data_IF_079970432716
#
_entry.id   IF_079970432716
#
_cell.length_a   1.000
_cell.length_b   1.000
_cell.length_c   1.000
_cell.angle_alpha   90.00
_cell.angle_beta   90.00
_cell.angle_gamma   90.00
#
_symmetry.space_group_name_H-M   'P 1'
#
loop_
_entity.id
_entity.type
_entity.pdbx_description
1 polymer ?
#
# COMPACT_ATOMS: atom_id res chain seq x y z
N UNK A 1 23.14 -10.13 -4.17
CA UNK A 1 24.50 -10.31 -4.44
C UNK A 1 25.54 -10.61 -5.18
N UNK A 2 25.50 -11.65 -6.11
CA UNK A 2 26.31 -11.93 -6.91
C UNK A 2 26.47 -10.79 -7.84
N UNK A 3 25.56 -10.75 -8.47
CA UNK A 3 25.80 -9.24 -9.63
C UNK A 3 27.07 -7.90 -9.29
N UNK A 4 26.45 -7.86 -7.52
CA UNK A 4 27.68 -6.53 -6.85
C UNK A 4 29.13 -7.39 -6.84
N UNK A 5 29.26 -8.87 -6.58
CA UNK A 5 30.16 -9.38 -6.11
C UNK A 5 30.97 -9.29 -7.52
N UNK A 6 30.36 -9.29 -8.43
CA UNK A 6 30.88 -9.05 -10.20
C UNK A 6 31.44 -7.99 -10.60
N UNK A 7 30.43 -7.08 -9.86
CA UNK A 7 30.56 -5.41 -9.94
C UNK A 7 32.56 -5.15 -9.10
N UNK A 8 32.24 -5.78 -8.28
CA UNK A 8 33.16 -5.25 -7.43
C UNK A 8 34.82 -6.15 -7.83
N UNK A 9 34.59 -7.10 -8.66
CA UNK A 9 35.39 -8.25 -9.37
C UNK A 9 35.73 -7.60 -10.03
N UNK A 10 34.80 -6.50 -11.30
CA UNK A 10 34.97 -5.86 -12.25
C UNK A 10 35.77 -5.13 -11.95
N UNK A 11 37.05 -5.20 -11.51
CA UNK A 11 38.07 -4.21 -11.69
C UNK A 11 38.49 -4.11 -13.53
N UNK A 12 37.70 -4.16 -14.18
CA UNK A 12 37.70 -4.16 -15.36
C UNK A 12 38.54 -2.66 -15.93
N UNK A 13 40.07 -2.72 -16.16
CA UNK A 13 40.98 -2.23 -17.35
C UNK A 13 40.69 -0.81 -17.14
N UNK A 14 41.20 -0.05 -15.82
CA UNK A 14 41.76 0.88 -15.63
C UNK A 14 42.34 1.15 -16.82
N UNK A 15 42.17 1.90 -18.16
CA UNK A 15 43.09 2.31 -19.25
C UNK A 15 43.76 3.23 -18.12
N UNK A 16 45.91 3.07 -17.93
CA UNK A 16 46.28 4.20 -17.68
C UNK A 16 46.38 5.24 -18.80
N UNK A 17 45.53 6.07 -18.47
CA UNK A 17 46.17 7.07 -19.73
C UNK A 17 44.89 8.25 -18.95
N UNK A 18 46.18 9.45 -18.92
CA UNK A 18 45.75 10.47 -18.21
C UNK A 18 44.71 11.10 -17.32
N UNK A 19 45.88 10.99 -16.19
CA UNK A 19 46.14 11.73 -15.26
C UNK A 19 44.75 12.53 -14.16
N UNK A 20 43.48 12.47 -14.74
CA UNK A 20 42.48 12.73 -13.73
C UNK A 20 41.56 11.19 -13.33
N UNK A 21 41.97 11.51 -11.82
CA UNK A 21 40.97 10.25 -10.95
C UNK A 21 39.85 10.48 -11.72
N UNK A 22 39.59 9.30 -12.71
CA UNK A 22 37.77 9.42 -12.50
C UNK A 22 36.89 9.27 -11.23
N UNK A 23 35.85 10.35 -11.24
CA UNK A 23 35.08 10.74 -10.39
C UNK A 23 34.18 9.00 -9.93
N UNK A 24 34.99 8.51 -8.34
CA UNK A 24 34.37 7.54 -8.32
C UNK A 24 32.10 7.77 -7.76
N UNK A 25 32.05 8.47 -7.40
CA UNK A 25 30.34 8.81 -7.74
C UNK A 25 29.61 9.04 -8.99
N UNK A 26 30.69 9.34 -9.78
CA UNK A 26 29.89 9.37 -11.55
C UNK A 26 29.97 8.04 -11.98
N UNK A 27 31.15 7.52 -11.95
CA UNK A 27 31.56 5.58 -11.86
C UNK A 27 30.21 5.15 -11.32
N UNK A 28 30.12 4.81 -10.27
CA UNK A 28 29.17 4.46 -9.28
C UNK A 28 27.35 4.66 -9.77
N UNK A 29 27.50 5.63 -9.97
CA UNK A 29 25.98 6.32 -10.98
C UNK A 29 25.78 5.87 -12.36
N UNK A 30 26.92 6.10 -13.31
CA UNK A 30 26.81 4.92 -14.24
C UNK A 30 26.42 3.48 -14.55
N UNK A 31 27.20 2.95 -13.68
CA UNK A 31 26.63 1.90 -13.46
C UNK A 31 25.48 1.42 -12.98
N UNK A 32 25.06 1.93 -12.14
CA UNK A 32 23.46 1.86 -11.52
C UNK A 32 22.68 2.36 -12.71
N UNK A 33 22.83 3.32 -13.71
CA UNK A 33 22.23 3.58 -14.84
C UNK A 33 22.30 2.33 -15.61
N UNK A 34 22.90 1.64 -15.93
CA UNK A 34 23.57 0.34 -16.91
C UNK A 34 22.93 -0.76 -15.69
N UNK A 35 22.20 -0.87 -14.80
CA UNK A 35 21.25 -1.59 -14.39
C UNK A 35 19.42 -1.47 -14.60
N UNK A 36 19.14 -0.46 -15.15
CA UNK A 36 17.89 0.29 -15.92
C UNK A 36 17.50 -1.02 -16.79
N UNK A 37 16.29 -1.78 -16.46
CA UNK A 37 15.91 -2.59 -17.22
C UNK A 37 14.79 -1.87 -18.29
N UNK A 38 14.91 -1.74 -19.17
CA UNK A 38 14.38 -1.32 -20.65
C UNK A 38 13.30 -1.82 -21.00
N UNK A 39 12.65 -3.13 -20.56
CA UNK A 39 11.70 -3.98 -20.96
C UNK A 39 10.12 -3.40 -19.73
N UNK A 40 10.80 -3.35 -18.68
CA UNK A 40 10.09 -2.65 -18.00
C UNK A 40 9.26 -1.39 -17.85
N UNK A 41 9.72 -0.51 -18.59
CA UNK A 41 9.22 0.57 -19.40
C UNK A 41 8.00 0.77 -19.38
N UNK A 42 7.13 1.97 -18.79
CA UNK A 42 5.62 1.74 -18.80
C UNK A 42 4.67 2.96 -19.54
N UNK A 43 5.82 3.17 -20.56
CA UNK A 43 5.59 4.20 -21.52
C UNK A 43 5.99 5.67 -21.09
N UNK A 44 6.38 6.15 -19.53
CA UNK A 44 6.82 7.30 -19.44
C UNK A 44 8.08 7.42 -19.08
N UNK A 45 8.39 8.66 -19.89
CA UNK A 45 10.18 8.85 -19.88
C UNK A 45 9.87 9.69 -18.38
N UNK A 46 11.36 9.33 -17.51
CA UNK A 46 11.42 9.76 -16.19
C UNK A 46 13.12 10.49 -16.06
N UNK A 47 13.43 11.60 -15.27
CA UNK A 47 14.64 12.18 -15.09
C UNK A 47 14.44 11.96 -13.61
N UNK A 48 15.80 10.94 -13.43
CA UNK A 48 15.74 10.63 -11.86
C UNK A 48 17.39 11.65 -11.82
N UNK A 49 17.27 12.51 -10.24
CA UNK A 49 18.32 13.47 -9.98
C UNK A 49 18.83 12.89 -8.87
N UNK A 50 19.87 12.25 -8.75
CA UNK A 50 20.43 12.14 -7.76
C UNK A 50 21.65 12.82 -6.84
N UNK A 51 21.35 13.76 -5.60
CA UNK A 51 21.92 14.55 -4.64
C UNK A 51 22.66 13.44 -4.04
N UNK A 52 24.26 13.32 -4.11
CA UNK A 52 25.15 12.80 -3.20
C UNK A 52 25.76 14.18 -2.20
N UNK A 53 24.78 14.06 -1.00
CA UNK A 53 25.14 15.26 -0.03
C UNK A 53 26.48 15.64 0.58
N UNK A 54 27.11 14.44 0.70
CA UNK A 54 28.57 14.80 1.83
C UNK A 54 29.24 15.04 0.65
N UNK A 55 29.27 14.70 -1.02
CA UNK A 55 30.12 14.82 -1.83
C UNK A 55 29.81 16.37 -2.75
N UNK A 56 28.81 17.20 -2.47
CA UNK A 56 28.11 18.33 -2.91
C UNK A 56 27.91 18.30 -4.44
N UNK A 57 27.82 16.68 -4.99
CA UNK A 57 27.71 16.06 -6.50
C UNK A 57 26.26 16.28 -6.77
N UNK A 58 25.64 16.51 -7.83
CA UNK A 58 24.57 15.72 -8.40
C UNK A 58 24.53 15.44 -9.84
N UNK A 59 23.65 14.38 -10.46
CA UNK A 59 24.07 13.84 -11.09
C UNK A 59 22.37 13.52 -11.82
N UNK A 60 22.20 13.04 -13.14
CA UNK A 60 20.56 13.17 -13.88
C UNK A 60 21.18 11.93 -14.40
N UNK A 61 19.91 11.03 -14.44
CA UNK A 61 19.67 10.00 -15.33
C UNK A 61 18.20 9.97 -16.00
N UNK A 62 18.12 10.35 -17.45
CA UNK A 62 17.24 9.82 -18.26
C UNK A 62 16.76 8.09 -18.19
N UNK A 63 15.57 8.10 -17.86
CA UNK A 63 15.24 6.73 -18.20
C UNK A 63 14.17 6.86 -19.38
N UNK A 64 14.25 5.86 -20.25
CA UNK A 64 13.25 6.15 -21.28
C UNK A 64 13.12 4.44 -22.18
N UNK A 65 12.40 4.41 -23.31
CA UNK A 65 12.10 3.38 -24.11
C UNK A 65 13.85 2.45 -24.30
N UNK A 66 14.32 3.68 -24.64
CA UNK A 66 15.96 2.86 -25.53
C UNK A 66 16.95 2.57 -24.26
N UNK A 67 16.52 3.00 -23.05
CA UNK A 67 17.84 2.53 -21.61
C UNK A 67 17.67 3.98 -21.03
N UNK A 68 18.87 3.82 -20.09
CA UNK A 68 19.15 4.53 -19.24
C UNK A 68 20.45 5.55 -19.61
N UNK A 69 19.89 6.90 -19.60
CA UNK A 69 21.07 8.11 -20.20
C UNK A 69 21.70 9.05 -18.81
N UNK A 70 23.11 9.23 -18.40
CA UNK A 70 23.65 9.54 -17.79
C UNK A 70 24.03 11.17 -18.04
N UNK A 71 23.35 12.33 -17.61
CA UNK A 71 23.48 13.39 -18.28
C UNK A 71 24.08 14.56 -17.72
N UNK A 72 25.08 14.92 -18.21
CA UNK A 72 26.22 15.80 -18.19
C UNK A 72 25.73 17.18 -17.66
N UNK A 73 24.82 17.15 -18.57
CA UNK A 73 24.06 18.84 -18.01
C UNK A 73 22.43 19.05 -16.95
N UNK A 74 22.08 20.04 -16.97
CA UNK A 74 20.76 20.46 -16.35
C UNK A 74 19.60 20.70 -17.26
N UNK A 75 19.59 19.86 -18.45
CA UNK A 75 18.86 20.54 -19.89
C UNK A 75 17.22 19.79 -19.39
N UNK A 76 17.49 18.72 -18.55
CA UNK A 76 15.99 18.17 -18.35
C UNK A 76 15.57 17.98 -17.03
N UNK A 77 14.21 18.79 -16.70
CA UNK A 77 13.79 18.70 -15.01
C UNK A 77 13.58 17.55 -14.47
N UNK A 78 13.72 17.71 -13.14
CA UNK A 78 13.82 15.92 -12.59
C UNK A 78 12.10 15.83 -12.18
N UNK A 79 11.86 14.26 -12.62
CA UNK A 79 11.06 14.23 -12.00
C UNK A 79 10.93 13.76 -10.50
N UNK A 80 12.03 13.01 -10.55
CA UNK A 80 12.50 12.27 -9.13
C UNK A 80 13.60 12.76 -8.52
N UNK A 81 13.68 12.86 -7.23
CA UNK A 81 15.02 13.35 -6.75
C UNK A 81 15.69 12.62 -5.70
N UNK A 82 16.85 12.25 -5.53
CA UNK A 82 17.11 11.51 -4.37
C UNK A 82 17.83 12.23 -3.82
N UNK A 83 17.65 12.73 -2.53
CA UNK A 83 19.37 13.44 -2.17
C UNK A 83 19.73 12.76 -0.53
N UNK A 84 20.76 12.36 -1.07
CA UNK A 84 21.52 11.00 -0.03
C UNK A 84 23.11 11.40 0.06
N UNK A 85 23.71 11.00 1.65
CA UNK A 85 25.11 10.71 1.69
C UNK A 85 25.54 9.25 0.24
N UNK A 86 26.99 10.02 -0.20
CA UNK A 86 27.55 8.69 -1.13
C UNK A 86 27.76 7.54 -0.31
N UNK A 87 27.64 7.46 1.01
CA UNK A 87 27.57 6.88 1.54
C UNK A 87 27.16 5.57 1.80
N UNK A 88 25.67 6.32 2.11
CA UNK A 88 24.62 5.66 2.81
C UNK A 88 23.99 4.81 0.70
N UNK A 89 24.21 5.62 -0.25
CA UNK A 89 23.53 4.51 -0.94
C UNK A 89 24.86 3.64 -1.41
N UNK A 90 25.86 3.55 -1.13
CA UNK A 90 26.88 2.88 -1.36
C UNK A 90 26.71 1.41 -0.71
N UNK A 91 26.05 1.91 0.98
CA UNK A 91 26.09 0.71 1.72
C UNK A 91 24.64 0.01 1.00
N UNK A 92 23.54 0.88 0.82
CA UNK A 92 22.39 0.18 -0.34
C UNK A 92 22.42 -0.85 -1.25
N UNK A 93 23.60 0.12 -1.82
CA UNK A 93 24.19 -0.98 -3.58
C UNK A 93 24.56 -2.41 -2.40
N UNK A 94 25.37 -2.13 -1.50
CA UNK A 94 26.06 -3.11 -1.23
C UNK A 94 25.08 -4.25 -0.58
N UNK A 95 23.51 -4.34 -0.62
CA UNK A 95 23.02 -4.99 0.46
C UNK A 95 22.92 -4.81 2.21
N UNK A 96 23.74 -4.17 2.32
CA UNK A 96 24.42 -4.02 4.16
C UNK A 96 23.29 -3.22 4.84
N UNK A 97 22.25 -2.69 4.12
CA UNK A 97 21.30 -1.70 4.28
C UNK A 97 19.78 -2.09 3.45
N UNK A 98 18.77 -1.92 4.34
CA UNK A 98 17.38 -2.24 3.55
C UNK A 98 16.86 -0.77 2.78
N UNK A 99 16.47 -0.41 1.75
CA UNK A 99 16.25 0.95 1.14
C UNK A 99 14.91 1.39 1.87
N UNK A 100 13.55 0.63 2.09
CA UNK A 100 12.73 1.10 2.95
C UNK A 100 13.44 1.21 4.35
N UNK A 101 13.61 0.67 4.70
CA UNK A 101 14.57 0.47 6.66
C UNK A 101 15.55 2.33 6.92
N UNK A 102 16.63 2.31 5.56
CA UNK A 102 17.10 3.48 5.56
C UNK A 102 16.21 4.87 5.44
N UNK A 103 15.35 4.25 4.45
CA UNK A 103 14.07 5.82 3.85
C UNK A 103 13.16 6.16 5.36
N UNK A 104 13.27 4.99 6.05
CA UNK A 104 12.10 5.11 7.46
C UNK A 104 12.96 5.52 8.09
N UNK A 105 14.51 5.36 8.46
CA UNK A 105 15.08 6.39 9.46
C UNK A 105 15.94 7.90 8.65
N UNK A 106 15.03 7.96 7.65
CA UNK A 106 15.71 9.31 7.68
C UNK A 106 16.94 9.64 6.81
N UNK A 107 18.03 8.48 6.49
CA UNK A 107 18.99 8.38 5.74
C UNK A 107 19.37 9.07 4.56
N UNK A 108 18.37 9.05 3.97
CA UNK A 108 18.19 9.70 2.92
C UNK A 108 16.70 10.51 2.53
N UNK A 109 16.50 11.15 1.69
CA UNK A 109 15.21 11.81 1.29
C UNK A 109 14.63 11.57 -0.59
N UNK A 110 13.34 11.52 -0.57
CA UNK A 110 13.04 11.71 -1.85
C UNK A 110 12.35 12.20 -2.04
N UNK A 111 12.28 13.35 -2.93
CA UNK A 111 11.18 14.46 -3.69
C UNK A 111 10.43 14.09 -5.18
N UNK A 112 9.41 14.91 -5.58
CA UNK A 112 9.06 15.25 -6.95
C UNK A 112 8.08 13.25 -7.19
N UNK A 113 8.30 12.33 -8.15
CA UNK A 113 7.55 11.02 -8.59
C UNK A 113 7.90 10.27 -7.57
N UNK A 114 7.34 9.72 -6.74
CA UNK A 114 7.77 8.59 -5.44
C UNK A 114 7.72 7.43 -6.48
N UNK A 115 6.54 7.33 -6.90
CA UNK A 115 6.37 5.86 -8.20
C UNK A 115 7.71 4.92 -8.22
N UNK A 116 8.74 5.97 -8.69
CA UNK A 116 9.79 5.26 -8.95
C UNK A 116 10.41 4.52 -8.17
N UNK A 117 10.63 5.36 -6.57
CA UNK A 117 11.17 4.24 -5.64
C UNK A 117 10.10 3.54 -5.08
N UNK A 118 9.21 3.23 -5.16
CA UNK A 118 8.26 2.28 -4.67
C UNK A 118 8.16 0.72 -5.74
N UNK A 119 8.93 1.04 -6.60
CA UNK A 119 8.76 -0.04 -7.55
C UNK A 119 10.66 0.13 -8.10
N UNK A 120 11.43 0.35 -7.60
CA UNK A 120 12.78 0.49 -7.79
C UNK A 120 13.25 -0.85 -8.17
N UNK A 121 13.25 -1.88 -7.40
CA UNK A 121 13.39 -3.20 -7.49
C UNK A 121 13.04 -3.67 -9.23
N UNK A 122 12.19 -3.23 -9.66
CA UNK A 122 11.53 -3.42 -10.85
C UNK A 122 12.23 -3.49 -12.18
N UNK A 123 12.73 -1.59 -11.79
CA UNK A 123 13.29 -0.77 -12.88
C UNK A 123 15.24 -0.61 -12.57
N UNK A 124 15.35 -1.38 -11.82
CA UNK A 124 16.99 -1.58 -11.68
C UNK A 124 17.68 -2.84 -10.78
N UNK A 125 16.37 -3.66 -10.69
CA UNK A 125 16.59 -4.95 -9.80
C UNK A 125 16.80 -5.95 -10.77
N UNK A 126 17.42 -7.56 -9.97
CA UNK A 126 17.74 -8.25 -10.62
C UNK A 126 16.56 -8.89 -11.13
N UNK A 127 16.31 -9.89 -12.18
CA UNK A 127 14.97 -10.80 -12.48
C UNK A 127 14.73 -11.13 -10.92
N UNK A 128 15.45 -12.03 -9.95
CA UNK A 128 14.57 -12.70 -9.01
C UNK A 128 14.54 -11.32 -7.85
N UNK A 129 14.87 -10.18 -7.80
CA UNK A 129 14.73 -9.00 -7.12
C UNK A 129 13.45 -8.87 -7.80
N UNK A 130 12.96 -8.75 -9.26
CA UNK A 130 11.95 -8.10 -10.07
C UNK A 130 10.69 -9.05 -9.23
N UNK A 131 10.92 -9.94 -9.41
CA UNK A 131 9.85 -11.13 -9.17
C UNK A 131 9.54 -10.73 -7.74
N UNK A 132 10.24 -10.93 -6.40
CA UNK A 132 9.66 -10.63 -5.48
C UNK A 132 8.71 -9.52 -5.42
N UNK A 133 9.09 -8.48 -5.95
CA UNK A 133 8.01 -7.19 -6.01
C UNK A 133 7.25 -7.24 -7.16
N UNK A 134 6.85 -8.33 -7.80
CA UNK A 134 5.96 -8.34 -8.65
C UNK A 134 4.80 -8.76 -7.59
N UNK A 135 2.75 -8.24 -7.92
CA UNK A 135 2.03 -8.29 -7.48
C UNK A 135 1.98 -9.66 -7.54
N UNK A 136 1.40 -10.29 -6.23
CA UNK A 136 1.41 -11.54 -6.16
C UNK A 136 0.08 -12.35 -6.84
N UNK A 137 0.34 -12.40 -8.24
CA UNK A 137 -0.58 -12.85 -9.13
C UNK A 137 -0.48 -14.73 -9.19
N UNK A 138 -1.21 -15.56 -8.41
CA UNK A 138 -1.35 -16.44 -8.47
C UNK A 138 -1.72 -17.16 -9.81
N UNK A 139 -0.61 -17.66 -11.04
CA UNK A 139 -1.48 -17.91 -12.13
C UNK A 139 -1.37 -19.63 -12.10
N UNK A 140 -2.08 -20.13 -11.55
CA UNK A 140 -2.88 -21.73 -12.14
C UNK A 140 -3.26 -22.04 -10.64
N UNK A 141 -4.94 -22.50 -11.27
CA UNK A 141 -5.33 -23.43 -10.05
C UNK A 141 -5.86 -22.87 -8.61
N UNK A 142 -4.82 -21.82 -8.07
CA UNK A 142 -4.83 -21.59 -7.04
C UNK A 142 -6.15 -19.95 -7.35
N UNK A 143 -6.54 -20.12 -5.79
CA UNK A 143 -7.74 -19.04 -5.47
C UNK A 143 -6.99 -17.63 -6.03
N UNK A 144 -7.80 -16.57 -5.83
CA UNK A 144 -7.59 -15.01 -6.22
C UNK A 144 -7.18 -14.73 -4.73
N UNK A 145 -5.97 -13.73 -4.59
CA UNK A 145 -6.10 -12.74 -3.06
C UNK A 145 -7.56 -12.47 -2.55
N UNK A 146 -7.42 -12.45 -1.15
CA UNK A 146 -8.99 -11.92 -0.54
C UNK A 146 -9.46 -10.57 -0.85
N UNK A 147 -10.63 -10.60 -1.40
CA UNK A 147 -10.96 -8.88 -1.76
C UNK A 147 -11.77 -8.37 -0.75
N UNK A 148 -11.44 -7.33 -0.48
CA UNK A 148 -12.15 -6.41 0.83
C UNK A 148 -13.53 -6.34 0.09
N UNK A 149 -14.12 -6.16 -0.89
CA UNK A 149 -15.19 -5.86 -1.42
C UNK A 149 -16.24 -7.32 -1.09
N UNK A 150 -15.55 -8.53 -0.81
CA UNK A 150 -16.43 -9.50 -0.82
C UNK A 150 -16.69 -9.53 0.55
N UNK A 151 -15.83 -8.70 1.88
CA UNK A 151 -16.25 -8.93 2.93
C UNK A 151 -17.04 -7.49 2.99
N UNK A 152 -16.67 -6.42 2.60
CA UNK A 152 -18.07 -5.36 2.64
C UNK A 152 -19.78 -5.36 2.43
N UNK A 153 -19.67 -6.33 1.42
CA UNK A 153 -21.24 -6.79 0.61
C UNK A 153 -21.81 -7.31 2.00
N UNK A 154 -21.35 -8.44 3.13
CA UNK A 154 -21.68 -8.85 4.05
C UNK A 154 -21.98 -7.98 5.03
N UNK A 155 -21.43 -6.96 5.27
CA UNK A 155 -21.98 -5.55 6.32
C UNK A 155 -22.67 -4.87 5.40
N UNK A 156 -22.36 -4.30 4.14
CA UNK A 156 -24.09 -3.47 3.61
C UNK A 156 -24.69 -4.47 3.64
N UNK A 157 -25.25 -5.42 3.55
CA UNK A 157 -26.01 -6.29 3.36
C UNK A 157 -27.00 -6.12 4.97
N UNK A 158 -26.53 -6.07 6.07
CA UNK A 158 -26.66 -5.94 6.95
C UNK A 158 -27.40 -4.56 7.22
N UNK A 159 -26.45 -3.21 7.10
CA UNK A 159 -26.94 -2.07 7.54
C UNK A 159 -28.02 -1.81 6.73
N UNK A 160 -28.30 -2.27 5.52
CA UNK A 160 -29.52 -2.06 4.54
C UNK A 160 -30.46 -2.70 4.90
N UNK A 161 -30.93 -4.19 4.42
CA UNK A 161 -31.29 -4.87 4.43
C UNK A 161 -32.20 -5.02 5.74
N UNK A 162 -31.85 -4.88 7.10
CA UNK A 162 -31.98 -4.69 8.38
C UNK A 162 -32.95 -3.42 8.88
N UNK A 163 -32.22 -2.82 8.02
CA UNK A 163 -32.91 -0.87 8.60
C UNK A 163 -34.08 -1.32 7.63
N UNK A 164 -34.43 -1.59 7.10
CA UNK A 164 -35.67 -2.01 6.07
C UNK A 164 -36.65 -2.09 6.43
N UNK A 165 -37.09 -3.71 6.95
CA UNK A 165 -37.47 -4.41 7.73
C UNK A 165 -36.42 -5.66 8.18
N UNK A 166 -36.29 -5.73 9.71
CA UNK A 166 -35.48 -6.43 10.46
C UNK A 166 -35.55 -7.99 10.09
N UNK A 167 -36.85 -8.48 9.77
CA UNK A 167 -36.44 -10.34 10.07
C UNK A 167 -36.61 -10.58 8.82
N UNK A 168 -36.70 -9.64 7.51
CA UNK A 168 -36.47 -10.30 6.59
C UNK A 168 -35.24 -9.85 5.84
N UNK A 169 -34.83 -8.98 6.19
CA UNK A 169 -33.47 -7.90 6.14
C UNK A 169 -32.26 -9.16 6.73
N UNK A 170 -32.85 -9.77 8.07
CA UNK A 170 -31.90 -10.63 8.92
C UNK A 170 -31.32 -11.66 7.61
N UNK A 171 -32.76 -12.49 7.04
CA UNK A 171 -33.01 -13.75 5.95
C UNK A 171 -32.01 -13.22 5.08
N UNK A 172 -32.19 -12.00 4.51
CA UNK A 172 -31.32 -11.72 3.16
C UNK A 172 -30.06 -11.52 3.57
N UNK A 173 -29.67 -11.00 4.43
CA UNK A 173 -28.22 -11.21 5.37
C UNK A 173 -27.89 -12.28 5.26
N UNK A 174 -28.47 -13.25 6.17
CA UNK A 174 -28.03 -14.71 6.31
C UNK A 174 -27.81 -15.54 5.07
N UNK A 175 -28.47 -15.14 4.36
CA UNK A 175 -28.25 -15.87 2.89
C UNK A 175 -27.21 -15.22 2.05
N UNK A 176 -26.99 -14.18 1.90
CA UNK A 176 -25.76 -13.55 1.64
C UNK A 176 -24.51 -14.02 2.19
N UNK A 177 -24.29 -13.89 3.22
CA UNK A 177 -23.21 -14.53 3.93
C UNK A 177 -22.89 -15.80 4.04
N UNK A 178 -24.29 -16.99 3.57
CA UNK A 178 -23.73 -18.49 3.31
C UNK A 178 -23.77 -18.39 1.47
N UNK A 179 -23.98 -17.58 1.10
CA UNK A 179 -23.84 -17.63 -1.29
C UNK A 179 -22.24 -17.12 -1.10
N UNK A 180 -22.27 -15.54 -0.46
CA UNK A 180 -20.58 -15.54 -0.66
C UNK A 180 -19.77 -16.45 -0.33
N UNK A 181 -19.36 -17.08 0.39
CA UNK A 181 -18.27 -18.07 0.43
C UNK A 181 -18.26 -18.82 -0.98
N UNK A 182 -19.52 -19.12 -1.22
CA UNK A 182 -20.01 -20.34 -2.24
C UNK A 182 -19.18 -19.45 -4.00
N UNK A 183 -20.27 -18.32 -4.25
CA UNK A 183 -19.66 -17.46 -4.92
C UNK A 183 -18.30 -16.91 -5.22
N UNK A 184 -17.62 -16.86 -4.23
CA UNK A 184 -16.14 -16.26 -3.94
C UNK A 184 -15.58 -17.03 -4.44
N UNK A 185 -15.71 -18.81 -4.46
CA UNK A 185 -14.92 -20.16 -4.15
C UNK A 185 -13.18 -19.48 -4.78
N UNK A 186 -13.49 -18.77 -5.94
CA UNK A 186 -12.00 -18.02 -6.44
C UNK A 186 -11.30 -17.01 -5.72
N UNK A 187 -11.41 -16.74 -4.89
CA UNK A 187 -10.68 -16.00 -3.87
C UNK A 187 -10.59 -16.78 -2.21
N UNK A 188 -9.20 -16.75 -2.01
CA UNK A 188 -8.86 -16.50 -0.66
C UNK A 188 -9.91 -15.61 0.50
N UNK A 189 -9.83 -17.00 1.30
CA UNK A 189 -10.68 -16.29 2.56
C UNK A 189 -9.93 -15.88 3.66
N UNK A 190 -9.47 -14.19 3.95
CA UNK A 190 -8.42 -14.34 5.16
C UNK A 190 -9.37 -14.00 6.55
N UNK A 191 -8.59 -13.87 7.74
CA UNK A 191 -9.24 -14.21 9.29
C UNK A 191 -9.91 -13.22 8.56
N UNK A 192 -9.98 -12.31 8.56
CA UNK A 192 -11.07 -11.00 8.49
C UNK A 192 -12.40 -11.58 7.71
N UNK A 193 -12.15 -11.56 6.98
CA UNK A 193 -13.42 -11.90 5.86
C UNK A 193 -14.14 -13.41 6.92
N UNK A 194 -13.63 -14.52 7.66
CA UNK A 194 -14.27 -15.06 8.26
C UNK A 194 -15.13 -14.68 9.44
N UNK A 195 -14.60 -13.86 10.07
CA UNK A 195 -14.76 -13.15 11.22
C UNK A 195 -16.06 -12.00 11.42
N UNK A 196 -15.69 -11.60 9.96
CA UNK A 196 -16.72 -10.61 9.59
C UNK A 196 -18.37 -11.09 9.09
N UNK A 197 -17.93 -12.35 8.70
CA UNK A 197 -19.11 -13.28 8.21
C UNK A 197 -19.74 -13.65 9.72
N UNK A 198 -19.03 -14.68 10.64
CA UNK A 198 -19.71 -14.78 11.93
C UNK A 198 -20.29 -13.77 13.00
N UNK A 199 -19.50 -12.29 12.46
CA UNK A 199 -20.15 -11.18 13.89
C UNK A 199 -21.62 -10.71 12.39
N UNK A 200 -21.69 -10.45 11.50
CA UNK A 200 -22.77 -10.62 10.57
C UNK A 200 -24.09 -11.44 11.08
N UNK A 201 -23.54 -12.57 10.40
CA UNK A 201 -24.24 -13.58 10.74
C UNK A 201 -25.17 -13.61 12.01
N UNK A 202 -24.25 -13.21 13.59
CA UNK A 202 -24.97 -13.46 14.81
C UNK A 202 -25.64 -12.25 15.15
N UNK A 203 -25.26 -10.81 14.17
CA UNK A 203 -26.30 -9.62 14.49
C UNK A 203 -27.53 -9.62 13.40
N UNK A 204 -27.50 -10.75 12.61
CA UNK A 204 -28.35 -10.40 11.84
C UNK A 204 -29.41 -11.66 12.38
N UNK A 205 -29.10 -12.50 12.83
CA UNK A 205 -29.87 -13.84 13.90
C UNK A 205 -30.37 -13.18 15.11
N UNK A 206 -29.64 -11.80 16.17
CA UNK A 206 -30.32 -11.17 16.79
C UNK A 206 -31.40 -10.74 16.35
N UNK A 207 -31.23 -9.84 15.37
CA UNK A 207 -32.47 -8.65 14.41
C UNK A 207 -33.61 -9.58 14.01
N UNK A 208 -33.17 -11.16 13.78
CA UNK A 208 -34.77 -11.99 13.42
C UNK A 208 -35.48 -11.91 14.30
N UNK A 209 -34.58 -13.00 15.68
CA UNK A 209 -34.80 -13.17 16.50
C UNK A 209 -36.16 -12.08 17.62
N UNK A 210 -35.08 -10.89 17.34
CA UNK A 210 -36.01 -9.82 18.23
C UNK A 210 -36.74 -8.33 17.47
N UNK A 211 -36.74 -9.13 15.90
CA UNK A 211 -37.13 -7.49 15.68
C UNK A 211 -36.33 -5.98 15.91
N UNK A 212 -35.61 -6.13 16.19
CA UNK A 212 -34.78 -4.35 16.86
C UNK A 212 -33.85 -4.63 16.22
N UNK A 213 -33.84 -3.72 14.50
CA UNK A 213 -33.24 -3.50 13.56
C UNK A 213 -32.55 -2.41 13.84
N UNK A 214 -32.68 -1.12 14.56
CA UNK A 214 -32.05 -0.32 14.70
C UNK A 214 -30.73 -0.76 16.05
N UNK A 215 -31.30 -1.36 16.77
CA UNK A 215 -29.72 -2.00 17.77
C UNK A 215 -28.70 -2.56 16.53
N UNK A 216 -29.19 -3.68 15.70
CA UNK A 216 -28.76 -4.78 14.83
C UNK A 216 -28.12 -3.92 14.21
N UNK A 217 -28.18 -2.98 13.68
CA UNK A 217 -27.51 -2.07 12.74
C UNK A 217 -26.28 -0.90 13.30
N UNK A 218 -27.12 -0.53 14.69
CA UNK A 218 -25.89 0.45 15.51
C UNK A 218 -24.73 -0.63 16.02
N UNK A 219 -24.81 -1.89 16.63
CA UNK A 219 -24.26 -2.91 16.64
C UNK A 219 -23.38 -3.42 15.77
N UNK A 220 -23.60 -3.39 14.58
CA UNK A 220 -22.80 -3.63 13.37
C UNK A 220 -21.90 -2.77 13.15
N UNK A 221 -21.96 -1.37 12.80
CA UNK A 221 -21.36 -0.12 12.90
C UNK A 221 -19.84 -0.92 14.15
N UNK A 222 -20.79 -0.49 15.71
CA UNK A 222 -19.92 -0.54 16.51
C UNK A 222 -18.61 -2.24 16.41
N UNK A 223 -18.95 -3.06 15.72
CA UNK A 223 -18.91 -4.36 15.66
C UNK A 223 -17.29 -4.22 14.61
N UNK A 224 -17.83 -3.50 13.91
CA UNK A 224 -16.65 -3.43 12.60
C UNK A 224 -15.99 -2.15 12.95
N UNK A 225 -15.91 -1.45 13.16
CA UNK A 225 -15.24 -0.23 14.00
C UNK A 225 -14.37 -1.09 14.97
N UNK A 226 -14.73 -2.38 16.00
CA UNK A 226 -13.92 -2.92 16.77
C UNK A 226 -13.06 -3.75 16.46
N UNK A 227 -13.55 -3.95 14.86
CA UNK A 227 -13.07 -5.09 14.12
C UNK A 227 -11.87 -4.66 13.49
N UNK A 228 -11.68 -3.23 13.20
CA UNK A 228 -10.61 -2.10 12.39
C UNK A 228 -9.44 -2.38 13.51
N UNK A 229 -9.87 -1.54 14.72
CA UNK A 229 -8.93 -1.36 15.62
C UNK A 229 -8.43 -2.20 16.32
N UNK A 230 -9.45 -3.37 16.64
CA UNK A 230 -8.98 -4.34 16.80
C UNK A 230 -7.70 -5.16 16.07
N UNK A 231 -7.72 -5.09 14.73
CA UNK A 231 -6.59 -5.39 14.14
C UNK A 231 -5.09 -4.77 14.01
N UNK A 232 -5.27 -3.42 14.57
CA UNK A 232 -4.36 -2.81 15.11
C UNK A 232 -2.91 -3.55 15.81
N UNK A 233 -3.98 -4.33 16.72
CA UNK A 233 -2.93 -5.17 17.78
C UNK A 233 -2.69 -5.94 17.36
N UNK A 234 -2.63 -6.41 15.98
CA UNK A 234 -2.09 -7.38 15.38
C UNK A 234 -0.97 -7.32 14.68
N UNK A 235 0.00 -8.36 13.86
CA UNK A 235 0.56 -8.01 13.04
C UNK A 235 0.68 -7.98 11.91
N UNK A 236 -0.52 -8.09 11.72
CA UNK A 236 -1.39 -7.47 10.03
C UNK A 236 -2.56 -7.23 10.31
N UNK A 237 -2.48 -5.31 10.15
CA UNK A 237 -3.78 -4.96 10.26
C UNK A 237 -4.82 -5.18 9.04
N UNK A 238 -6.03 -4.93 9.07
CA UNK A 238 -7.00 -5.37 8.24
C UNK A 238 -6.85 -4.77 6.59
N UNK A 239 -5.83 -3.62 6.62
CA UNK A 239 -5.96 -2.92 5.72
C UNK A 239 -4.62 -3.72 4.94
N UNK A 240 -3.68 -4.08 5.91
CA UNK A 240 -2.19 -4.67 5.09
C UNK A 240 -2.82 -6.56 4.79
N UNK A 241 -4.13 -6.59 5.00
CA UNK A 241 -4.18 -7.95 4.71
C UNK A 241 -4.82 -8.34 3.49
N UNK A 242 -5.47 -7.45 3.06
CA UNK A 242 -5.62 -7.30 1.79
C UNK A 242 -4.81 -6.49 0.65
N UNK A 243 -4.21 -5.80 0.92
CA UNK A 243 -3.20 -4.64 0.05
C UNK A 243 -1.69 -4.98 -0.08
N UNK A 244 -1.17 -5.86 0.64
CA UNK A 244 0.04 -7.05 0.91
C UNK A 244 0.10 -7.45 -0.64
N UNK A 245 -0.87 -7.92 -1.25
CA UNK A 245 -0.97 -8.42 -2.55
C UNK A 245 -0.49 -7.63 -3.83
N UNK A 246 -0.56 -6.15 -3.45
CA UNK A 246 -0.20 -5.32 -4.72
C UNK A 246 1.03 -5.28 -4.85
N UNK A 247 1.71 -5.14 -3.28
CA UNK A 247 3.30 -4.67 -3.10
C UNK A 247 4.00 -5.87 -2.59
N UNK A 248 3.99 -7.15 -3.00
CA UNK A 248 4.89 -8.08 -3.38
C UNK A 248 5.01 -8.86 -1.78
N UNK A 249 5.78 -9.83 -1.83
CA UNK A 249 6.09 -10.83 -0.72
C UNK A 249 6.25 -9.87 0.57
N UNK A 250 7.29 -8.95 0.48
CA UNK A 250 7.59 -7.85 1.24
C UNK A 250 6.98 -6.93 2.00
N UNK A 251 6.31 -6.53 1.51
CA UNK A 251 4.97 -5.40 1.80
C UNK A 251 5.04 -5.22 3.62
N UNK A 252 5.00 -6.66 3.86
CA UNK A 252 4.61 -6.70 5.48
C UNK A 252 6.25 -6.34 6.49
N UNK A 253 7.35 -6.69 5.45
CA UNK A 253 8.23 -6.04 6.37
C UNK A 253 8.57 -4.42 6.15
N UNK A 254 8.12 -3.71 5.03
CA UNK A 254 8.29 -2.44 4.95
C UNK A 254 7.28 -1.22 6.02
N UNK A 255 8.50 -0.85 6.72
CA UNK A 255 8.01 -0.32 7.83
C UNK A 255 7.13 1.28 7.58
N UNK A 256 7.27 1.73 6.51
CA UNK A 256 6.11 2.70 5.45
C UNK A 256 4.84 2.54 5.56
N UNK A 257 5.29 1.33 4.78
CA UNK A 257 3.98 0.15 4.09
C UNK A 257 3.09 -0.08 5.56
N UNK A 258 3.77 -0.73 6.54
CA UNK A 258 2.84 -0.94 7.61
C UNK A 258 2.36 0.17 8.52
N UNK A 259 3.05 1.25 8.96
CA UNK A 259 2.64 2.22 9.41
C UNK A 259 0.98 3.31 8.29
N UNK A 260 1.67 3.24 7.27
CA UNK A 260 0.59 4.06 6.67
C UNK A 260 -0.84 2.56 6.70
N UNK A 261 -1.08 1.85 6.78
CA UNK A 261 -1.67 0.82 7.01
C UNK A 261 -2.42 0.83 8.18
N UNK A 262 -1.47 0.51 9.25
CA UNK A 262 -1.90 1.09 10.88
C UNK A 262 -3.10 2.09 11.12
N UNK A 263 -2.07 3.40 10.47
CA UNK A 263 -2.74 4.97 10.93
C UNK A 263 -4.47 4.75 10.12
N UNK A 264 -4.38 4.02 8.52
CA UNK A 264 -5.66 3.81 8.27
C UNK A 264 -6.55 3.18 9.00
N UNK A 265 -6.21 1.91 9.36
CA UNK A 265 -7.06 0.94 10.09
C UNK A 265 -7.85 1.27 10.99
N UNK A 266 -6.64 2.50 12.06
CA UNK A 266 -7.13 3.02 12.82
C UNK A 266 -7.95 4.06 12.96
N UNK A 267 -7.88 5.03 11.67
CA UNK A 267 -8.86 5.83 11.23
C UNK A 267 -9.47 5.31 11.18
N UNK A 268 -10.19 4.19 10.03
CA UNK A 268 -11.51 3.44 9.48
C UNK A 268 -12.48 2.93 11.04
N UNK A 269 -11.50 2.50 11.66
CA UNK A 269 -12.13 2.42 13.07
C UNK A 269 -12.87 2.95 13.94
N UNK A 270 -12.16 4.44 13.80
CA UNK A 270 -12.47 5.44 14.84
C UNK A 270 -14.09 5.81 14.26
N UNK A 271 -13.60 6.24 12.96
CA UNK A 271 -14.73 6.84 12.43
C UNK A 271 -15.99 5.42 12.85
N UNK A 272 -16.48 4.41 12.24
CA UNK A 272 -17.23 3.38 12.34
C UNK A 272 -17.55 3.55 13.84
N UNK A 273 -16.67 3.39 14.52
CA UNK A 273 -17.41 3.54 16.29
C UNK A 273 -17.75 5.15 16.25
N UNK A 274 -17.72 6.04 15.90
CA UNK A 274 -18.32 7.12 16.05
C UNK A 274 -19.88 6.80 14.99
N UNK A 275 -20.37 6.76 14.12
CA UNK A 275 -21.15 6.19 13.12
C UNK A 275 -22.12 5.64 14.20
N UNK A 276 -21.28 4.70 14.82
CA UNK A 276 -22.51 3.78 15.68
C UNK A 276 -23.06 4.33 16.72
N UNK A 277 -22.02 5.39 17.78
CA UNK A 277 -22.62 6.30 18.67
C UNK A 277 -23.32 7.57 18.05
N UNK A 278 -23.43 8.17 17.13
CA UNK A 278 -24.51 9.05 16.35
C UNK A 278 -25.60 8.46 15.92
N UNK A 279 -25.40 7.24 15.78
CA UNK A 279 -27.12 6.69 14.82
C UNK A 279 -27.66 6.26 15.96
N UNK A 280 -26.91 5.84 16.93
CA UNK A 280 -27.86 5.68 18.36
C UNK A 280 -28.44 6.55 18.92
N UNK A 281 -27.81 7.86 19.29
CA UNK A 281 -28.13 8.46 19.53
C UNK A 281 -29.28 9.74 19.01
N UNK A 282 -29.40 10.08 17.77
CA UNK A 282 -29.87 10.19 17.00
C UNK A 282 -30.85 9.93 16.52
N UNK A 283 -30.78 8.54 16.53
CA UNK A 283 -32.13 7.58 16.10
C UNK A 283 -33.52 8.07 16.73
N UNK A 284 -34.69 8.92 15.81
CA UNK A 284 -35.82 8.83 16.69
C UNK A 284 -35.62 10.66 16.78
N UNK A 285 -34.65 11.05 16.69
CA UNK A 285 -34.51 12.85 17.04
C UNK A 285 -34.68 13.46 15.79
N UNK A 286 -34.10 12.67 14.42
CA UNK A 286 -34.04 13.15 13.29
C UNK A 286 -34.34 12.10 12.53
N UNK A 287 -35.47 13.03 10.62
CA UNK A 287 -36.01 11.93 10.36
C UNK A 287 -34.86 10.90 9.87
N UNK A 288 -35.39 9.65 9.47
CA UNK A 288 -34.72 8.62 9.63
C UNK A 288 -33.61 8.57 8.31
N UNK A 289 -34.50 9.20 6.90
CA UNK A 289 -33.72 9.46 5.27
C UNK A 289 -32.40 10.54 5.76
N UNK A 290 -32.63 10.99 6.65
CA UNK A 290 -31.34 12.77 6.38
C UNK A 290 -30.34 11.55 7.37
N UNK A 291 -30.30 11.14 8.55
CA UNK A 291 -29.77 9.98 9.04
C UNK A 291 -29.06 8.90 7.97
N UNK A 292 -29.56 8.66 7.22
CA UNK A 292 -29.01 7.50 6.37
C UNK A 292 -28.31 7.96 5.44
N UNK A 293 -28.44 9.19 4.90
CA UNK A 293 -28.17 9.92 3.96
C UNK A 293 -26.62 10.55 4.79
N UNK A 294 -26.55 10.83 5.35
CA UNK A 294 -25.48 11.53 6.38
C UNK A 294 -24.17 10.31 7.06
N UNK A 295 -24.64 9.27 7.20
CA UNK A 295 -24.58 8.07 7.90
C UNK A 295 -23.24 7.49 6.34
N UNK A 296 -24.04 7.60 5.44
CA UNK A 296 -23.70 6.85 3.95
C UNK A 296 -22.77 7.91 3.74
N UNK A 297 -22.55 8.93 3.66
CA UNK A 297 -21.80 9.98 2.98
C UNK A 297 -20.55 9.81 4.09
N UNK A 298 -20.27 9.17 4.84
CA UNK A 298 -19.19 9.30 5.54
C UNK A 298 -18.07 8.61 5.13
N UNK A 299 -18.19 7.53 4.77
CA UNK A 299 -17.50 6.01 4.52
C UNK A 299 -17.21 6.47 3.07
N UNK A 300 -17.83 7.11 2.08
CA UNK A 300 -17.46 7.74 0.88
C UNK A 300 -15.98 8.57 1.23
N UNK A 301 -16.50 9.69 1.98
CA UNK A 301 -15.39 10.48 2.29
C UNK A 301 -14.10 10.25 2.82
N UNK A 302 -14.32 8.78 3.52
CA UNK A 302 -13.46 8.11 4.24
C UNK A 302 -12.60 7.33 3.08
N UNK A 303 -13.09 6.71 1.98
CA UNK A 303 -12.78 6.03 0.79
C UNK A 303 -11.66 7.20 0.05
N UNK A 304 -12.03 8.51 -0.39
CA UNK A 304 -11.31 9.42 -1.13
C UNK A 304 -10.15 10.20 0.13
N UNK A 305 -10.40 10.03 1.54
CA UNK A 305 -9.16 10.27 2.45
C UNK A 305 -8.28 9.07 2.23
N UNK A 306 -8.50 7.85 2.25
CA UNK A 306 -7.71 6.85 1.88
C UNK A 306 -7.25 7.21 0.60
N UNK A 307 -7.71 6.98 -0.27
CA UNK A 307 -7.09 7.19 -1.64
C UNK A 307 -5.51 8.33 -2.08
N UNK A 308 -6.30 9.00 -1.19
CA UNK A 308 -5.02 10.58 -0.93
C UNK A 308 -4.11 10.20 0.07
N UNK A 309 -4.49 9.35 1.23
CA UNK A 309 -3.37 9.30 1.99
C UNK A 309 -2.64 8.56 1.90
N UNK A 310 -2.79 6.85 1.25
CA UNK A 310 -2.21 6.40 0.62
C UNK A 310 -1.04 6.81 -0.36
N UNK A 311 -1.14 7.77 -1.01
CA UNK A 311 0.20 8.29 -1.91
C UNK A 311 0.82 9.55 -1.02
N UNK A 312 -0.36 10.35 -0.26
CA UNK A 312 0.67 11.53 0.25
C UNK A 312 1.25 11.01 1.55
N UNK A 313 1.09 10.43 2.21
CA UNK A 313 1.54 10.09 3.69
C UNK A 313 3.32 9.15 3.32
N UNK A 314 2.93 8.02 2.65
CA UNK A 314 4.33 7.75 2.22
C UNK A 314 5.87 9.04 1.49
N UNK A 315 4.70 9.59 0.49
CA UNK A 315 5.80 10.60 -0.09
C UNK A 315 6.29 12.27 1.38
N UNK A 316 5.31 12.02 2.35
CA UNK A 316 5.73 13.34 2.62
C UNK A 316 6.93 12.52 3.96
N UNK A 317 6.74 11.54 4.50
CA UNK A 317 8.16 10.54 4.78
C UNK A 317 9.68 10.37 4.46
N UNK A 318 9.14 10.15 2.87
CA UNK A 318 10.22 9.87 1.77
C UNK A 318 10.73 11.09 2.38
N UNK A 319 10.45 12.43 2.00
CA UNK A 319 10.71 13.67 2.01
C UNK A 319 11.36 14.11 3.23
N UNK A 320 11.27 13.29 4.06
CA UNK A 320 12.07 13.25 5.54
C UNK A 320 11.08 14.81 6.52
N UNK A 321 9.53 14.85 6.14
CA UNK A 321 8.54 15.56 6.57
C UNK A 321 7.85 14.90 7.87
#
# INVERSE_FOLDING_TARGET
REVFEKMADASWGISKDNGEKEDESLIFTRQMAALYNRDRFDGRERVLEICYTDLGKTYRIKLGKDGAEVLTDESLRATTRIATPFSVWLALSRGEMRGDEALAKHLYTVSGDFSLMMNWDRYFGTEEQAENTRPIVKLTTEKKPPSMQNMLLAWIALWVAVSVEPKVGALITLGICAALPLITERYELCRYDRLSFALVAGLAIYAAVTGNGLQAVCAGYLAFGCLWLGSCFTKEPLCAAYVKYRYGKDALQNPIFMRTNYILAAAWGVVYIVIAIVSYFLSGKVPALVLSIAVQAIPILMGLFTAWFQNWYPARVAAGK
#
